data_IF_802926736210
#
_entry.id   IF_802926736210
#
_cell.length_a   1.000
_cell.length_b   1.000
_cell.length_c   1.000
_cell.angle_alpha   90.00
_cell.angle_beta   90.00
_cell.angle_gamma   90.00
#
_symmetry.space_group_name_H-M   'P 1'
#
loop_
_entity.id
_entity.type
_entity.pdbx_description
1 polymer ?
#
# COMPACT_ATOMS: atom_id res chain seq x y z
N UNK A 1 18.67 -11.34 -21.68
CA UNK A 1 18.99 -11.55 -20.37
C UNK A 1 17.87 -11.29 -19.49
N UNK A 2 17.58 -12.27 -19.12
CA UNK A 2 16.34 -11.49 -18.00
C UNK A 2 16.96 -11.86 -16.63
N UNK A 3 16.95 -10.36 -16.43
CA UNK A 3 16.49 -10.19 -15.05
C UNK A 3 15.76 -10.86 -13.88
N UNK A 4 16.41 -12.14 -13.35
CA UNK A 4 15.37 -12.78 -13.00
C UNK A 4 15.23 -11.85 -10.72
N UNK A 5 13.69 -11.43 -10.88
CA UNK A 5 13.21 -10.94 -9.86
C UNK A 5 12.58 -12.08 -8.70
N UNK A 6 13.13 -12.75 -8.14
CA UNK A 6 12.97 -14.29 -7.23
C UNK A 6 13.18 -13.65 -5.86
N UNK A 7 12.21 -12.74 -4.95
CA UNK A 7 12.26 -13.07 -3.99
C UNK A 7 10.68 -13.19 -3.67
N UNK A 8 10.11 -14.57 -4.46
CA UNK A 8 8.91 -14.93 -3.95
C UNK A 8 8.67 -15.30 -2.36
N UNK A 9 8.70 -15.02 -1.51
CA UNK A 9 8.80 -15.15 -0.16
C UNK A 9 7.12 -16.07 -0.10
N UNK A 10 6.74 -16.75 -0.11
CA UNK A 10 5.51 -17.93 -0.16
C UNK A 10 5.16 -17.12 1.17
N UNK A 11 4.65 -16.06 0.88
CA UNK A 11 3.56 -16.13 2.49
C UNK A 11 2.33 -16.49 2.41
N UNK A 12 2.08 -17.80 3.42
CA UNK A 12 1.44 -18.51 3.65
C UNK A 12 -0.15 -17.46 3.15
N UNK A 13 -0.82 -18.37 2.32
CA UNK A 13 -1.91 -17.81 1.86
C UNK A 13 -2.74 -18.92 2.81
N UNK A 14 -3.36 -18.77 3.92
CA UNK A 14 -4.49 -18.72 4.49
C UNK A 14 -5.59 -17.97 3.94
N UNK A 15 -6.13 -18.29 2.72
CA UNK A 15 -6.84 -17.83 2.00
C UNK A 15 -8.49 -18.34 2.54
N UNK A 16 -9.25 -18.07 3.84
CA UNK A 16 -10.91 -18.20 3.88
C UNK A 16 -11.37 -18.05 1.95
N UNK A 17 -11.58 -18.60 1.05
CA UNK A 17 -11.97 -18.34 0.45
C UNK A 17 -13.62 -18.46 0.32
N UNK A 18 -13.88 -17.45 0.33
CA UNK A 18 -15.19 -16.65 0.66
C UNK A 18 -15.76 -15.25 -0.39
N UNK A 19 -16.00 -16.51 -1.62
CA UNK A 19 -16.64 -15.27 -2.55
C UNK A 19 -15.81 -14.31 -3.04
N UNK A 20 -14.71 -13.64 -2.72
CA UNK A 20 -13.84 -12.77 -3.57
C UNK A 20 -12.51 -13.17 -4.79
N UNK A 21 -13.01 -13.06 -5.73
CA UNK A 21 -11.47 -13.01 -6.48
C UNK A 21 -10.42 -12.26 -6.15
N UNK A 22 -9.27 -12.62 -6.28
CA UNK A 22 -8.26 -12.08 -5.64
C UNK A 22 -8.15 -10.69 -6.03
N UNK A 23 -8.79 -10.48 -7.57
CA UNK A 23 -8.05 -9.85 -8.04
C UNK A 23 -9.17 -8.42 -7.82
N UNK A 24 -10.23 -8.62 -7.05
CA UNK A 24 -11.38 -7.08 -6.60
C UNK A 24 -10.99 -6.67 -5.29
N UNK A 25 -10.02 -7.69 -4.19
CA UNK A 25 -9.30 -7.04 -3.45
C UNK A 25 -8.66 -5.89 -3.02
N UNK A 26 -8.73 -4.61 -3.31
CA UNK A 26 -8.27 -3.35 -3.34
C UNK A 26 -7.58 -3.43 -1.87
N UNK A 27 -6.41 -3.05 -1.90
CA UNK A 27 -5.55 -2.72 -0.80
C UNK A 27 -6.09 -0.80 -0.40
N UNK A 28 -6.39 -0.34 0.64
CA UNK A 28 -6.60 1.45 0.33
C UNK A 28 -4.81 1.75 0.84
N UNK A 29 -4.26 0.83 2.00
CA UNK A 29 -2.68 1.98 2.08
C UNK A 29 -1.80 2.08 0.81
N UNK A 30 -1.73 1.13 0.14
CA UNK A 30 -0.84 1.23 -1.19
C UNK A 30 -1.90 1.00 -2.75
N UNK A 31 -2.94 1.15 -2.63
CA UNK A 31 -3.62 0.87 -3.92
C UNK A 31 -3.55 -0.33 -4.32
N UNK A 32 -2.44 -1.66 -4.08
CA UNK A 32 -2.85 -2.82 -5.00
C UNK A 32 -3.80 -3.45 -5.31
N UNK A 33 -3.74 -4.62 -5.97
CA UNK A 33 -5.25 -5.75 -5.82
C UNK A 33 -4.56 -6.96 -5.35
N UNK A 34 -5.18 -8.00 -4.93
CA UNK A 34 -4.78 -9.05 -4.64
C UNK A 34 -4.43 -9.48 -2.93
N UNK A 35 -4.80 -8.67 -2.08
CA UNK A 35 -4.34 -8.91 -0.71
C UNK A 35 -5.38 -7.61 0.30
N UNK A 36 -5.30 -7.99 1.13
CA UNK A 36 -6.28 -6.83 2.01
C UNK A 36 -5.29 -5.89 2.98
N UNK A 37 -5.18 -4.75 3.40
CA UNK A 37 -4.42 -3.62 4.07
C UNK A 37 -4.00 -4.08 5.19
N UNK A 38 -4.14 -5.39 5.68
CA UNK A 38 -3.26 -5.97 7.37
C UNK A 38 -2.34 -6.72 6.55
N UNK A 39 -2.85 -7.24 5.39
CA UNK A 39 -1.19 -8.04 4.69
C UNK A 39 -0.60 -7.42 3.89
N UNK A 40 -0.62 -5.74 3.90
CA UNK A 40 0.43 -5.37 2.69
C UNK A 40 1.23 -4.95 3.70
N UNK A 41 2.63 -5.44 2.40
CA UNK A 41 3.75 -5.49 2.63
C UNK A 41 4.82 -4.61 2.32
N UNK A 42 3.67 -3.69 1.16
CA UNK A 42 4.10 -2.29 1.04
C UNK A 42 4.64 -1.35 2.45
N UNK A 43 5.57 -0.60 2.14
CA UNK A 43 6.01 0.19 3.14
C UNK A 43 4.92 1.50 3.10
N UNK A 44 4.56 2.22 4.14
CA UNK A 44 3.45 3.39 3.99
C UNK A 44 5.04 4.43 3.26
N UNK A 45 4.11 5.23 2.59
CA UNK A 45 5.02 6.29 2.16
C UNK A 45 5.40 7.24 2.74
N UNK A 46 6.71 7.36 3.15
CA UNK A 46 7.81 7.65 4.13
C UNK A 46 7.24 9.89 3.80
N UNK A 47 6.80 10.10 4.82
CA UNK A 47 6.38 11.79 4.80
C UNK A 47 7.38 12.26 5.15
N UNK A 48 8.42 12.66 3.50
CA UNK A 48 9.56 13.42 3.49
C UNK A 48 9.23 14.81 3.63
N UNK A 49 10.90 15.69 4.03
CA UNK A 49 10.15 17.07 4.07
C UNK A 49 9.38 18.10 3.31
N UNK A 50 9.49 17.67 2.12
CA UNK A 50 8.58 17.96 1.58
C UNK A 50 6.73 17.72 1.27
N UNK A 51 6.39 16.63 1.81
CA UNK A 51 5.41 16.78 2.21
C UNK A 51 4.78 17.10 3.48
N UNK A 52 5.82 16.92 4.27
CA UNK A 52 5.36 17.85 5.83
C UNK A 52 5.53 19.23 5.41
N UNK A 53 6.01 19.80 4.75
CA UNK A 53 6.14 21.37 4.55
C UNK A 53 4.89 21.88 3.84
N UNK A 54 4.38 21.08 3.27
CA UNK A 54 3.48 21.24 2.19
C UNK A 54 2.57 20.92 2.59
N UNK A 55 2.28 20.24 4.12
CA UNK A 55 0.59 19.85 4.88
C UNK A 55 0.43 21.13 6.05
N UNK A 56 1.85 21.77 6.68
CA UNK A 56 1.67 22.88 7.29
C UNK A 56 1.38 24.36 6.73
N UNK A 57 2.02 24.01 5.14
CA UNK A 57 1.49 25.79 4.56
C UNK A 57 -0.32 25.80 4.30
N UNK A 58 -0.28 24.22 4.07
CA UNK A 58 -2.13 24.02 4.07
C UNK A 58 -2.83 24.46 5.56
N UNK A 59 -2.31 23.93 6.37
CA UNK A 59 -3.12 23.99 7.54
C UNK A 59 -2.93 25.52 7.96
N UNK A 60 -1.83 25.86 8.12
CA UNK A 60 -1.98 27.54 8.00
C UNK A 60 -2.72 28.14 6.88
N UNK A 61 -3.15 28.24 5.80
CA UNK A 61 -4.12 28.80 5.38
C UNK A 61 -5.56 28.36 5.33
N UNK A 62 -5.98 27.62 5.90
CA UNK A 62 -7.26 27.25 6.52
C UNK A 62 -8.08 28.28 8.72
N UNK A 63 -6.55 28.27 8.88
CA UNK A 63 -6.77 29.59 10.00
C UNK A 63 -7.14 31.02 9.67
N UNK A 64 -6.83 31.18 8.23
CA UNK A 64 -6.89 32.87 7.86
C UNK A 64 -8.23 33.02 6.58
#
# INVERSE_FOLDING_TARGET
NQIRNGNLVAVHAKGNAAGYNGNQIRCYKCRGLGHFARDCTVRPRRRDAAYLQTQLLIAQKEEA
#
